data_IF_664298736285
#
_entry.id   IF_664298736285
#
_cell.length_a   1.000
_cell.length_b   1.000
_cell.length_c   1.000
_cell.angle_alpha   90.00
_cell.angle_beta   90.00
_cell.angle_gamma   90.00
#
_symmetry.space_group_name_H-M   'P 1'
#
loop_
_entity.id
_entity.type
_entity.pdbx_description
1 polymer ?
#
# COMPACT_ATOMS: atom_id res chain seq x y z
N UNK A 1 0.19 -61.23 9.38
CA UNK A 1 -0.22 -59.53 9.82
C UNK A 1 1.01 -58.52 9.53
N UNK A 2 2.31 -58.51 9.76
CA UNK A 2 3.03 -57.89 9.56
C UNK A 2 3.16 -56.76 8.22
N UNK A 3 3.39 -57.88 6.99
CA UNK A 3 3.85 -57.59 5.89
C UNK A 3 2.51 -56.67 5.29
N UNK A 4 0.99 -57.14 5.46
CA UNK A 4 -0.24 -56.06 5.42
C UNK A 4 0.41 -54.48 5.97
N UNK A 5 0.95 -54.44 7.13
CA UNK A 5 0.82 -53.18 7.78
C UNK A 5 1.92 -52.57 7.28
N UNK A 6 3.12 -52.85 6.22
CA UNK A 6 4.05 -52.60 6.49
C UNK A 6 3.70 -51.88 4.48
N UNK A 7 3.03 -52.36 3.68
CA UNK A 7 2.08 -52.06 2.53
C UNK A 7 1.48 -51.17 2.71
N UNK A 8 0.64 -50.96 4.34
CA UNK A 8 -0.11 -49.54 4.12
C UNK A 8 0.58 -48.51 4.78
N UNK A 9 1.87 -48.85 5.80
CA UNK A 9 2.85 -47.83 5.94
C UNK A 9 3.01 -46.93 5.06
N UNK A 10 4.11 -47.70 4.09
CA UNK A 10 4.38 -47.33 2.66
C UNK A 10 3.47 -46.39 1.98
N UNK A 11 1.89 -46.98 1.80
CA UNK A 11 1.27 -46.00 0.88
C UNK A 11 0.84 -44.95 1.64
N UNK A 12 1.11 -44.76 3.28
CA UNK A 12 0.79 -43.33 3.72
C UNK A 12 2.08 -42.95 2.96
N UNK A 13 3.38 -42.97 3.77
CA UNK A 13 4.85 -42.74 3.46
C UNK A 13 4.47 -42.04 1.82
N UNK A 14 4.16 -42.86 1.02
CA UNK A 14 4.14 -41.88 -0.19
C UNK A 14 3.02 -41.20 -0.42
N UNK A 15 1.72 -41.65 -0.01
CA UNK A 15 0.76 -40.45 0.16
C UNK A 15 1.34 -39.06 0.98
N UNK A 16 1.98 -39.29 1.95
CA UNK A 16 2.49 -37.64 2.69
C UNK A 16 3.97 -36.94 1.61
N UNK A 17 4.13 -37.57 0.51
CA UNK A 17 5.21 -37.24 0.07
C UNK A 17 5.00 -36.33 -1.41
N UNK A 18 3.71 -37.34 -1.82
CA UNK A 18 3.06 -36.90 -3.29
C UNK A 18 1.81 -36.07 -3.09
N UNK A 19 1.63 -36.20 -1.91
CA UNK A 19 -0.07 -35.11 -1.29
C UNK A 19 0.48 -33.99 -1.61
N UNK A 20 1.58 -33.37 -1.25
CA UNK A 20 1.76 -31.83 -1.13
C UNK A 20 2.37 -31.00 -2.66
N UNK A 21 2.89 -32.03 -3.55
CA UNK A 21 3.07 -31.64 -4.87
C UNK A 21 2.07 -31.62 -5.87
N UNK A 22 1.09 -33.03 -5.24
CA UNK A 22 -0.17 -32.66 -5.93
C UNK A 22 -0.97 -31.88 -6.05
N UNK A 23 -1.11 -30.96 -4.57
CA UNK A 23 -1.51 -30.05 -4.48
C UNK A 23 -1.14 -28.52 -4.52
N UNK A 24 -0.21 -28.41 -4.86
CA UNK A 24 0.60 -27.37 -5.44
C UNK A 24 1.18 -26.53 -4.23
N UNK A 25 1.92 -27.43 -3.14
CA UNK A 25 1.98 -26.24 -2.05
C UNK A 25 3.43 -25.58 -1.90
N UNK A 26 4.28 -26.20 -2.74
CA UNK A 26 5.91 -25.25 -2.99
C UNK A 26 5.33 -24.17 -3.71
N UNK A 27 4.84 -23.90 -4.98
CA UNK A 27 4.69 -22.71 -5.51
C UNK A 27 3.82 -22.31 -4.58
N UNK A 28 3.05 -22.12 -3.94
CA UNK A 28 1.76 -21.61 -2.90
C UNK A 28 2.78 -21.29 -1.74
N UNK A 29 3.55 -22.32 -1.11
CA UNK A 29 4.26 -21.84 -0.10
C UNK A 29 5.18 -20.30 -0.59
N UNK A 30 6.37 -20.48 -1.87
CA UNK A 30 7.05 -19.54 -2.13
C UNK A 30 6.42 -18.15 -3.03
N UNK A 31 5.06 -18.56 -3.27
CA UNK A 31 3.78 -17.12 -3.42
C UNK A 31 3.53 -16.64 -2.10
N UNK A 32 3.68 -17.06 -1.08
CA UNK A 32 2.94 -16.46 0.35
C UNK A 32 3.87 -15.69 1.48
N UNK A 33 5.44 -16.53 0.80
CA UNK A 33 6.99 -15.58 1.47
C UNK A 33 6.88 -14.76 0.39
N UNK A 34 7.53 -14.70 -0.59
CA UNK A 34 7.34 -13.82 -1.42
C UNK A 34 6.17 -12.36 -1.20
N UNK A 35 4.89 -12.54 -0.98
CA UNK A 35 4.14 -11.82 -0.87
C UNK A 35 4.47 -10.84 0.99
N UNK A 36 4.90 -12.08 1.85
CA UNK A 36 5.38 -11.58 3.07
C UNK A 36 6.44 -10.34 2.78
N UNK A 37 7.58 -10.79 1.96
CA UNK A 37 9.06 -10.29 1.90
C UNK A 37 8.29 -9.02 0.95
N UNK A 38 7.69 -9.18 -0.23
CA UNK A 38 7.20 -7.63 -0.76
C UNK A 38 6.45 -6.00 0.06
N UNK A 39 5.45 -6.72 0.92
CA UNK A 39 4.83 -5.95 1.98
C UNK A 39 5.97 -5.71 3.06
N UNK A 40 6.68 -6.10 3.61
CA UNK A 40 7.95 -5.91 4.02
C UNK A 40 8.18 -4.34 4.63
N UNK A 41 8.74 -3.60 3.96
CA UNK A 41 8.74 -2.30 3.66
C UNK A 41 7.94 -1.27 4.10
N UNK A 42 6.55 -1.85 3.54
CA UNK A 42 5.31 -0.90 3.55
C UNK A 42 4.75 -1.16 5.12
N UNK A 43 4.61 -2.63 5.74
CA UNK A 43 3.97 -2.93 6.92
C UNK A 43 5.07 -2.92 7.98
N UNK A 44 6.33 -2.29 7.55
CA UNK A 44 7.45 -1.45 8.94
C UNK A 44 6.68 -0.78 9.61
N UNK A 45 6.94 -1.08 11.04
CA UNK A 45 6.17 0.24 11.98
C UNK A 45 6.45 1.80 11.65
N UNK A 46 7.66 2.20 11.50
CA UNK A 46 7.70 3.47 10.73
C UNK A 46 7.37 3.82 9.65
N UNK A 47 7.32 2.89 8.72
CA UNK A 47 6.30 3.49 7.40
C UNK A 47 4.92 3.80 7.86
N UNK A 48 4.55 2.87 8.38
CA UNK A 48 2.79 2.87 8.89
C UNK A 48 3.07 4.13 9.33
N UNK A 49 3.65 4.24 10.51
CA UNK A 49 3.58 5.52 11.29
C UNK A 49 3.52 7.24 10.45
N UNK A 50 4.12 6.49 9.67
CA UNK A 50 4.84 8.17 8.48
C UNK A 50 3.24 8.48 7.43
N UNK A 51 3.25 6.89 6.94
CA UNK A 51 1.83 7.03 6.61
C UNK A 51 0.49 8.07 7.32
N UNK A 52 0.08 6.86 8.41
CA UNK A 52 -0.60 7.48 8.71
C UNK A 52 -0.36 9.11 9.49
N UNK A 53 0.61 9.69 9.61
CA UNK A 53 0.68 11.03 9.89
C UNK A 53 0.39 11.55 8.70
N UNK A 54 1.14 11.49 7.57
CA UNK A 54 0.60 12.17 6.10
C UNK A 54 -0.86 12.11 6.04
N UNK A 55 -1.67 11.28 6.53
CA UNK A 55 -3.00 10.97 6.17
C UNK A 55 -3.69 12.14 7.33
N UNK A 56 -3.42 11.86 8.72
CA UNK A 56 -3.94 12.79 9.77
C UNK A 56 -3.72 14.05 10.23
N UNK A 57 -2.53 14.43 10.14
CA UNK A 57 -1.70 15.99 9.99
C UNK A 57 -1.44 16.32 8.71
N UNK A 58 -1.49 16.00 7.85
CA UNK A 58 -1.85 16.47 6.53
C UNK A 58 -2.55 16.56 5.54
N UNK A 59 -3.22 15.88 5.04
CA UNK A 59 -4.10 15.61 4.15
C UNK A 59 -6.17 16.02 4.84
N UNK A 60 -6.20 15.02 5.87
CA UNK A 60 -7.30 15.23 6.98
C UNK A 60 -7.77 17.11 6.93
N UNK A 61 -6.13 17.70 7.06
CA UNK A 61 -6.50 19.28 7.47
C UNK A 61 -6.85 19.95 6.01
N UNK A 62 -6.49 19.58 5.05
CA UNK A 62 -6.60 19.77 3.79
C UNK A 62 -7.96 19.95 3.88
N UNK A 63 -9.26 18.83 4.25
CA UNK A 63 -10.69 18.75 3.61
C UNK A 63 -11.04 20.15 4.34
N UNK A 64 -10.41 20.62 5.20
CA UNK A 64 -11.28 22.19 6.36
C UNK A 64 -11.06 23.10 5.27
N UNK A 65 -10.07 23.26 4.30
CA UNK A 65 -9.97 23.99 3.07
C UNK A 65 -10.77 24.27 2.54
N UNK A 66 -11.03 22.78 2.23
CA UNK A 66 -12.20 22.81 0.33
C UNK A 66 -13.32 24.07 0.90
N UNK A 67 -13.78 24.18 1.91
CA UNK A 67 -15.28 25.05 1.71
C UNK A 67 -14.57 26.54 1.61
N UNK A 68 -13.58 26.66 1.59
CA UNK A 68 -12.96 27.70 1.22
C UNK A 68 -12.62 28.30 -0.27
N UNK A 69 -12.34 26.85 -0.83
CA UNK A 69 -12.00 26.82 -2.16
C UNK A 69 -13.13 26.43 -3.15
N UNK A 70 -14.27 27.23 -3.43
CA UNK A 70 -15.72 27.13 -4.01
C UNK A 70 -15.27 28.20 -5.17
N UNK A 71 -16.08 27.76 -6.19
CA UNK A 71 -16.23 28.74 -7.41
C UNK A 71 -17.45 29.71 -6.68
N UNK A 72 -18.23 29.92 -5.75
CA UNK A 72 -18.93 30.93 -4.76
C UNK A 72 -17.75 31.80 -4.64
N UNK A 73 -17.18 31.57 -4.06
CA UNK A 73 -16.04 32.07 -2.86
C UNK A 73 -15.08 33.13 -3.79
N UNK A 74 -14.64 32.33 -4.88
CA UNK A 74 -14.15 33.03 -6.12
C UNK A 74 -14.49 34.38 -7.14
N UNK A 75 -16.11 33.90 -7.60
CA UNK A 75 -16.74 35.08 -7.96
C UNK A 75 -16.96 35.99 -6.98
N UNK A 76 -17.33 35.58 -5.65
CA UNK A 76 -16.90 36.73 -4.82
C UNK A 76 -15.74 37.91 -4.47
N UNK A 77 -14.68 37.03 -4.70
CA UNK A 77 -13.21 38.07 -5.12
C UNK A 77 -13.07 38.66 -6.49
N UNK A 78 -13.66 38.10 -7.41
CA UNK A 78 -13.75 38.45 -8.40
C UNK A 78 -14.71 39.75 -8.48
N UNK A 79 -15.78 39.89 -7.98
CA UNK A 79 -16.34 41.19 -7.42
C UNK A 79 -15.44 42.10 -6.63
N UNK A 80 -14.32 41.80 -5.74
CA UNK A 80 -13.63 42.81 -5.05
C UNK A 80 -12.73 43.64 -6.10
N UNK A 81 -12.21 42.72 -7.60
CA UNK A 81 -10.96 43.12 -8.48
C UNK A 81 -12.05 44.21 -9.20
N UNK A 82 -13.33 44.17 -9.37
CA UNK A 82 -13.89 45.06 -10.38
C UNK A 82 -13.81 46.49 -9.34
N UNK A 83 -13.92 46.40 -8.26
CA UNK A 83 -14.04 47.70 -7.54
C UNK A 83 -12.80 48.47 -7.08
N UNK A 84 -11.69 47.78 -7.36
CA UNK A 84 -10.14 47.77 -7.33
C UNK A 84 -10.00 48.74 -8.71
N UNK A 85 -10.59 47.88 -9.86
CA UNK A 85 -10.45 48.38 -11.08
C UNK A 85 -11.12 49.85 -10.99
N UNK A 86 -12.26 50.01 -10.66
CA UNK A 86 -13.23 51.24 -10.50
C UNK A 86 -12.21 52.30 -9.68
N UNK A 87 -12.02 51.80 -8.50
CA UNK A 87 -10.96 53.00 -7.59
C UNK A 87 -10.10 53.43 -8.17
N UNK A 88 -9.11 52.64 -9.40
CA UNK A 88 -7.81 52.97 -9.92
C UNK A 88 -8.25 54.08 -10.93
N UNK A 89 -9.60 53.69 -11.87
CA UNK A 89 -9.62 54.88 -12.37
C UNK A 89 -10.65 56.41 -11.81
N UNK A 90 -11.22 56.15 -10.61
CA UNK A 90 -11.36 57.50 -9.73
C UNK A 90 -10.10 58.52 -9.45
N UNK A 91 -9.13 57.43 -9.15
CA UNK A 91 -7.82 58.33 -8.83
C UNK A 91 -7.03 58.91 -10.29
N UNK A 92 -7.15 58.45 -10.83
CA UNK A 92 -6.36 59.23 -11.99
C UNK A 92 -7.31 60.41 -12.12
N UNK A 93 -8.80 60.75 -11.74
CA UNK A 93 -9.26 61.87 -12.23
C UNK A 93 -9.74 62.67 -10.82
N UNK A 94 -8.98 62.04 -9.46
CA UNK A 94 -9.18 63.09 -8.59
C UNK A 94 -7.97 64.34 -8.13
N UNK A 95 -6.68 64.16 -9.18
CA UNK A 95 -6.01 64.94 -9.13
C UNK A 95 -6.53 66.33 -9.65
N UNK A 96 -6.96 66.30 -11.21
CA UNK A 96 -7.74 67.01 -11.74
C UNK A 96 -9.07 67.60 -11.00
N UNK A 97 -9.94 67.03 -10.53
CA UNK A 97 -10.97 67.22 -9.65
C UNK A 97 -10.43 68.27 -8.41
N UNK A 98 -9.61 68.03 -7.51
CA UNK A 98 -9.48 68.46 -6.79
C UNK A 98 -8.24 69.90 -7.12
N UNK A 99 -7.43 69.67 -8.19
CA UNK A 99 -7.45 70.91 -8.74
C UNK A 99 -8.24 72.01 -9.26
N UNK A 100 -9.08 71.70 -9.64
CA UNK A 100 -10.05 72.30 -10.57
C UNK A 100 -10.88 73.06 -8.72
N UNK A 101 -11.48 72.23 -7.63
CA UNK A 101 -11.66 72.67 -6.90
C UNK A 101 -10.91 73.53 -6.05
N UNK A 102 -9.90 73.34 -5.63
CA UNK A 102 -8.69 74.50 -4.95
C UNK A 102 -8.49 75.44 -5.68
N UNK A 103 -8.40 75.92 -6.78
CA UNK A 103 -8.11 76.52 -8.07
C UNK A 103 -6.55 76.46 -7.96
N UNK A 104 -6.27 75.37 -8.05
CA UNK A 104 -4.50 75.76 -7.75
C UNK A 104 -4.43 74.27 -9.27
N UNK A 105 -2.85 74.92 -9.57
CA UNK A 105 -2.18 73.86 -10.56
C UNK A 105 -2.80 72.34 -10.03
N UNK A 106 -2.11 71.48 -11.36
CA UNK A 106 -3.00 69.95 -10.83
C UNK A 106 -1.78 69.78 -10.13
N UNK A 107 -0.12 70.48 -10.93
CA UNK A 107 1.45 69.60 -10.23
C UNK A 107 1.32 70.27 -8.82
N UNK A 108 0.82 71.16 -8.09
CA UNK A 108 0.83 71.51 -6.46
C UNK A 108 0.19 70.83 -6.03
N UNK A 109 -1.25 69.97 -6.62
CA UNK A 109 -1.70 69.07 -5.91
C UNK A 109 -1.20 67.88 -5.89
N UNK A 110 -0.42 67.28 -7.01
CA UNK A 110 0.74 66.33 -6.69
C UNK A 110 1.70 66.53 -6.08
N UNK A 111 2.36 67.46 -5.93
CA UNK A 111 3.39 67.66 -5.19
C UNK A 111 2.96 67.71 -3.04
N UNK A 112 1.27 68.35 -3.12
CA UNK A 112 0.87 68.45 -2.05
C UNK A 112 0.98 67.14 -1.54
N UNK A 113 0.20 65.75 -2.08
CA UNK A 113 -0.07 64.31 -2.00
C UNK A 113 0.82 64.03 -2.03
N UNK A 114 2.12 64.13 -2.58
CA UNK A 114 3.66 62.77 -2.38
C UNK A 114 3.84 63.93 -1.13
N UNK A 115 4.00 64.75 -0.70
CA UNK A 115 4.34 64.90 1.00
C UNK A 115 3.61 65.30 1.83
N UNK A 116 1.78 64.95 1.62
CA UNK A 116 1.24 64.65 2.83
C UNK A 116 0.81 63.19 3.27
N UNK A 117 0.91 62.67 1.96
CA UNK A 117 0.05 61.36 1.65
C UNK A 117 1.02 60.67 0.82
N UNK A 118 1.96 60.00 1.38
CA UNK A 118 2.95 59.31 0.71
C UNK A 118 2.93 57.80 0.29
N UNK A 119 1.93 57.42 1.88
CA UNK A 119 1.34 56.20 1.45
C UNK A 119 0.37 55.93 0.55
N UNK A 120 -0.45 57.03 0.24
CA UNK A 120 -1.40 56.51 -0.62
C UNK A 120 -0.86 56.90 -2.01
N UNK A 121 -0.18 57.90 -2.33
CA UNK A 121 0.45 57.55 -3.82
C UNK A 121 1.47 56.56 -3.92
N UNK A 122 2.39 55.69 -2.93
CA UNK A 122 2.51 54.62 -3.03
C UNK A 122 1.65 53.60 -3.34
N UNK A 123 0.39 53.09 -2.51
CA UNK A 123 -0.66 52.46 -2.99
C UNK A 123 -1.51 52.48 -4.87
N UNK A 124 -1.53 53.93 -5.15
CA UNK A 124 -2.10 53.79 -5.62
C UNK A 124 -1.13 53.44 -7.14
N UNK A 125 0.50 53.39 -7.16
CA UNK A 125 1.28 53.38 -7.87
C UNK A 125 1.46 51.52 -7.90
N UNK A 126 1.10 50.92 -7.16
CA UNK A 126 1.44 49.88 -6.84
C UNK A 126 -0.13 48.59 -7.07
N UNK A 127 -1.36 49.71 -7.36
CA UNK A 127 -1.89 49.17 -7.71
C UNK A 127 -2.33 48.31 -9.03
N UNK A 128 -2.28 48.60 -9.93
CA UNK A 128 -1.87 47.65 -11.22
C UNK A 128 -0.96 46.24 -10.70
N UNK A 129 0.09 46.27 -10.33
CA UNK A 129 0.86 44.86 -9.79
C UNK A 129 -0.59 44.59 -9.02
N UNK A 130 -0.98 45.03 -7.98
CA UNK A 130 -1.45 44.29 -7.10
C UNK A 130 -2.56 43.42 -7.49
N UNK A 131 -3.56 44.18 -8.46
CA UNK A 131 -4.50 43.78 -9.40
C UNK A 131 -4.11 42.53 -10.32
N UNK A 132 -2.91 42.29 -11.05
CA UNK A 132 -2.11 41.71 -11.89
C UNK A 132 -2.22 40.03 -11.47
N UNK A 133 -1.74 40.25 -10.00
CA UNK A 133 -1.27 39.17 -8.53
C UNK A 133 -2.45 38.63 -8.49
N UNK A 134 -3.45 39.60 -7.93
CA UNK A 134 -4.59 38.93 -6.88
C UNK A 134 -5.18 37.79 -8.02
N UNK A 135 -5.66 38.80 -9.56
CA UNK A 135 -6.11 38.14 -10.37
C UNK A 135 -5.36 36.95 -11.28
N UNK A 136 -4.64 36.59 -11.02
CA UNK A 136 -3.26 35.57 -11.21
C UNK A 136 -3.78 34.54 -9.85
N UNK A 137 -3.78 35.46 -8.92
CA UNK A 137 -4.44 33.87 -7.62
C UNK A 137 -6.14 33.45 -8.03
N UNK A 138 -6.48 34.54 -8.28
CA UNK A 138 -7.93 33.72 -8.16
C UNK A 138 -8.26 33.02 -9.23
N UNK A 139 -7.25 33.12 -10.85
CA UNK A 139 -6.98 32.07 -11.01
C UNK A 139 -7.02 30.50 -11.08
N UNK A 140 -5.97 30.52 -10.56
CA UNK A 140 -5.21 29.56 -9.78
C UNK A 140 -6.33 28.98 -8.96
N UNK A 141 -6.66 29.30 -8.20
CA UNK A 141 -7.97 29.09 -7.35
C UNK A 141 -9.18 28.39 -8.05
N UNK A 142 -9.57 28.94 -8.75
CA UNK A 142 -10.73 28.84 -9.57
C UNK A 142 -9.67 27.51 -10.97
N UNK A 143 -8.97 27.38 -11.49
CA UNK A 143 -8.09 26.09 -12.10
C UNK A 143 -8.35 24.66 -10.89
N UNK A 144 -7.86 25.06 -9.58
CA UNK A 144 -8.25 23.84 -8.88
C UNK A 144 -9.75 23.70 -7.98
N UNK A 145 -10.75 24.00 -8.11
CA UNK A 145 -11.55 24.47 -6.96
C UNK A 145 -12.33 22.67 -7.44
N UNK A 146 -12.15 22.37 -8.82
CA UNK A 146 -12.24 20.95 -9.20
C UNK A 146 -11.73 19.88 -8.74
N UNK A 147 -10.66 20.08 -8.19
CA UNK A 147 -9.43 19.26 -7.51
C UNK A 147 -10.03 19.19 -5.87
N UNK A 148 -9.59 20.48 -5.36
CA UNK A 148 -10.32 20.58 -4.39
C UNK A 148 -11.81 20.06 -3.69
N UNK A 149 -12.95 20.01 -4.74
CA UNK A 149 -13.85 19.30 -4.18
C UNK A 149 -13.40 17.77 -4.18
N UNK A 150 -12.92 16.83 -4.54
CA UNK A 150 -12.76 15.58 -4.11
C UNK A 150 -11.72 15.47 -3.48
N UNK A 151 -11.00 16.03 -2.66
CA UNK A 151 -10.38 15.82 -1.35
C UNK A 151 -11.05 15.16 -0.36
N UNK A 152 -12.23 15.28 0.12
CA UNK A 152 -13.11 14.99 0.98
C UNK A 152 -13.43 13.25 0.62
N UNK A 153 -13.86 13.00 -0.63
CA UNK A 153 -14.11 12.04 -0.69
C UNK A 153 -12.55 10.98 -0.89
N UNK A 154 -11.20 11.52 -1.29
CA UNK A 154 -10.08 10.98 -1.32
C UNK A 154 -9.86 10.35 0.30
N UNK A 155 -10.19 11.75 0.79
CA UNK A 155 -10.02 11.17 2.57
C UNK A 155 -11.33 9.62 2.61
N UNK A 156 -12.31 9.67 2.41
CA UNK A 156 -13.07 8.56 2.79
C UNK A 156 -12.69 7.13 2.53
N UNK A 157 -11.79 7.70 1.36
CA UNK A 157 -11.25 6.15 0.19
C UNK A 157 -10.06 5.93 1.07
N UNK A 158 -9.42 6.31 1.82
CA UNK A 158 -7.83 6.20 1.91
C UNK A 158 -7.93 6.23 3.55
N UNK A 159 -8.84 6.62 4.54
CA UNK A 159 -9.09 5.92 5.59
C UNK A 159 -9.10 4.61 6.15
N UNK A 160 -9.61 3.93 5.40
CA UNK A 160 -9.50 2.82 5.70
C UNK A 160 -8.39 2.14 5.40
N UNK A 161 -7.67 2.33 4.65
CA UNK A 161 -6.59 1.96 4.43
C UNK A 161 -5.46 2.11 5.25
N UNK A 162 -5.26 3.04 5.95
CA UNK A 162 -4.22 3.40 6.76
C UNK A 162 -4.67 3.16 8.33
N UNK A 163 -6.29 3.31 8.38
CA UNK A 163 -6.60 2.76 9.47
C UNK A 163 -6.39 1.21 9.95
N UNK A 164 -6.54 0.49 8.82
CA UNK A 164 -6.06 -1.20 8.19
C UNK A 164 -4.48 -1.41 8.99
N UNK A 165 -3.79 -0.44 8.25
CA UNK A 165 -2.25 -1.05 8.23
C UNK A 165 -2.01 -0.25 9.67
N UNK A 166 -2.26 0.53 10.17
CA UNK A 166 -2.37 0.63 11.67
C UNK A 166 -2.49 -0.61 12.41
N UNK A 167 -3.73 -0.77 12.23
CA UNK A 167 -4.34 -2.44 13.05
C UNK A 167 -3.19 -3.59 13.00
N UNK A 168 -3.05 -3.60 11.76
CA UNK A 168 -2.71 -5.46 11.03
C UNK A 168 -1.05 -5.01 11.33
N UNK A 169 -0.22 -3.90 11.50
CA UNK A 169 0.95 -4.09 11.47
C UNK A 169 1.86 -4.72 12.48
N UNK A 170 1.14 -4.82 13.42
CA UNK A 170 1.16 -6.02 15.03
C UNK A 170 1.74 -7.29 14.16
N UNK A 171 0.71 -7.90 13.39
CA UNK A 171 0.05 -9.51 13.01
C UNK A 171 1.24 -9.64 12.29
N UNK A 172 1.00 -8.24 10.89
CA UNK A 172 1.64 -8.58 9.84
C UNK A 172 3.36 -8.95 10.82
N UNK A 173 3.72 -8.42 11.82
CA UNK A 173 5.08 -8.69 12.08
C UNK A 173 5.36 -9.88 13.01
N UNK A 174 4.30 -10.70 13.23
CA UNK A 174 4.16 -11.95 14.09
C UNK A 174 4.50 -13.08 13.20
N UNK A 175 3.38 -12.49 11.66
CA UNK A 175 3.36 -13.50 10.46
C UNK A 175 5.12 -13.37 9.83
N UNK A 176 5.79 -12.24 9.66
CA UNK A 176 6.73 -11.95 8.88
C UNK A 176 8.03 -12.56 10.29
N UNK A 177 7.63 -12.90 11.15
CA UNK A 177 8.63 -13.87 12.42
C UNK A 177 8.61 -15.16 12.14
N UNK A 178 7.69 -15.70 11.52
CA UNK A 178 7.62 -16.94 11.10
C UNK A 178 9.07 -17.59 10.78
N UNK A 179 9.09 -18.81 10.46
CA UNK A 179 10.40 -19.77 9.40
C UNK A 179 9.65 -19.53 8.05
N UNK A 180 10.68 -19.41 7.10
CA UNK A 180 10.12 -19.23 5.94
C UNK A 180 9.32 -20.04 5.46
N UNK A 181 8.18 -19.77 4.62
CA UNK A 181 7.08 -20.69 4.65
C UNK A 181 7.47 -21.93 3.48
N UNK A 182 8.33 -21.35 3.09
CA UNK A 182 8.91 -22.71 1.93
C UNK A 182 9.11 -23.78 2.25
N UNK A 183 9.51 -23.69 3.77
CA UNK A 183 9.88 -24.37 4.43
C UNK A 183 8.80 -25.74 4.84
N UNK A 184 6.96 -25.00 4.56
CA UNK A 184 5.88 -26.24 4.92
C UNK A 184 6.18 -27.19 4.14
N UNK A 185 6.49 -27.21 2.81
CA UNK A 185 6.62 -28.57 1.93
C UNK A 185 7.34 -29.83 2.45
N UNK A 186 8.27 -29.37 3.55
CA UNK A 186 9.35 -30.64 3.66
C UNK A 186 9.06 -30.85 4.78
N UNK A 187 7.96 -30.09 5.87
CA UNK A 187 7.38 -30.91 6.60
C UNK A 187 6.53 -32.11 6.52
N UNK A 188 5.96 -32.47 5.88
CA UNK A 188 5.75 -33.48 4.80
C UNK A 188 6.61 -34.25 3.84
N UNK A 189 7.36 -33.85 3.24
CA UNK A 189 8.11 -34.98 2.48
C UNK A 189 9.04 -35.27 3.26
N UNK A 190 9.47 -34.84 4.10
CA UNK A 190 10.83 -35.56 5.39
C UNK A 190 10.30 -36.43 5.88
N UNK A 191 9.18 -36.36 6.80
CA UNK A 191 8.24 -37.96 7.46
C UNK A 191 7.79 -38.72 6.23
N UNK A 192 7.68 -38.51 5.12
CA UNK A 192 7.31 -39.68 4.27
C UNK A 192 8.17 -40.17 3.69
N UNK A 193 9.21 -39.91 3.28
CA UNK A 193 10.72 -40.30 2.71
C UNK A 193 10.88 -40.97 4.12
N UNK A 194 10.79 -41.00 5.63
CA UNK A 194 11.19 -41.84 6.50
C UNK A 194 10.84 -43.24 6.70
N UNK A 195 9.30 -42.87 6.25
CA UNK A 195 8.31 -43.80 6.30
C UNK A 195 8.41 -44.45 5.08
N UNK A 196 8.52 -44.23 4.00
CA UNK A 196 9.17 -45.31 2.78
C UNK A 196 10.06 -45.96 3.00
N UNK A 197 10.89 -45.31 3.61
CA UNK A 197 12.94 -45.72 3.69
C UNK A 197 12.16 -46.71 4.74
N UNK A 198 11.84 -46.79 5.72
CA UNK A 198 11.33 -48.07 6.50
C UNK A 198 10.81 -49.12 6.33
N UNK A 199 9.41 -48.63 5.74
CA UNK A 199 8.75 -49.93 5.02
C UNK A 199 9.35 -50.80 4.16
N UNK A 200 9.79 -50.00 3.08
CA UNK A 200 10.83 -50.98 2.28
C UNK A 200 11.57 -51.82 2.72
N UNK A 201 12.37 -50.68 3.59
CA UNK A 201 13.66 -51.93 4.28
C UNK A 201 13.30 -53.07 4.54
N UNK A 202 11.84 -53.22 5.81
CA UNK A 202 11.56 -54.41 6.37
C UNK A 202 10.56 -55.14 5.72
N UNK A 203 10.37 -54.63 4.11
CA UNK A 203 9.69 -55.37 3.40
C UNK A 203 10.87 -56.45 2.69
N UNK A 204 11.89 -55.77 2.29
CA UNK A 204 13.04 -56.43 1.51
C UNK A 204 14.20 -57.57 2.69
N UNK A 205 13.54 -57.40 4.18
CA UNK A 205 14.71 -58.19 4.96
C UNK A 205 13.70 -59.08 5.14
N UNK A 206 12.44 -59.02 5.18
CA UNK A 206 10.63 -60.36 5.40
C UNK A 206 11.14 -60.81 3.59
N UNK A 207 11.47 -60.66 2.99
CA UNK A 207 11.83 -61.44 1.75
C UNK A 207 13.14 -62.42 1.84
N UNK A 208 14.22 -61.52 2.25
CA UNK A 208 15.35 -62.78 2.41
C UNK A 208 15.16 -63.47 2.95
N UNK A 209 14.73 -63.51 4.47
CA UNK A 209 14.15 -64.35 5.46
C UNK A 209 13.65 -65.57 4.94
N UNK A 210 12.25 -65.24 3.93
CA UNK A 210 11.42 -66.44 3.02
C UNK A 210 12.27 -67.11 2.25
N UNK A 211 13.45 -66.59 1.46
CA UNK A 211 14.32 -67.25 0.37
C UNK A 211 15.21 -67.93 1.25
N UNK A 212 15.50 -67.33 2.12
CA UNK A 212 16.81 -68.32 3.05
C UNK A 212 16.08 -69.43 3.43
N UNK A 213 14.71 -69.27 4.20
CA UNK A 213 14.12 -70.63 4.52
C UNK A 213 13.54 -71.55 3.79
N UNK A 214 13.61 -71.04 2.22
CA UNK A 214 13.34 -72.02 1.44
C UNK A 214 14.26 -72.84 0.30
N UNK A 215 15.17 -72.37 0.67
CA UNK A 215 16.87 -73.11 0.26
C UNK A 215 17.04 -74.24 1.16
N UNK A 216 16.85 -74.17 2.33
CA UNK A 216 16.94 -75.16 3.60
C UNK A 216 16.14 -76.64 3.91
N UNK A 217 15.30 -76.10 3.06
CA UNK A 217 14.63 -77.87 2.25
C UNK A 217 15.41 -78.64 2.15
N UNK A 218 16.00 -80.04 2.71
CA UNK A 218 16.24 -80.85 1.83
C UNK A 218 15.18 -81.73 0.82
N UNK A 219 15.56 -81.92 -0.33
CA UNK A 219 14.87 -83.08 -0.89
C UNK A 219 15.90 -84.01 -0.46
N UNK A 220 14.87 -85.04 0.16
CA UNK A 220 14.86 -86.26 1.15
C UNK A 220 14.55 -87.46 0.57
N UNK A 221 15.32 -87.79 -0.44
CA UNK A 221 15.47 -89.41 -0.95
C UNK A 221 13.89 -90.44 -0.46
N UNK A 222 13.04 -90.38 -1.82
CA UNK A 222 11.79 -91.69 -1.44
C UNK A 222 12.92 -93.10 -1.21
N UNK A 223 12.73 -93.85 -0.35
CA UNK A 223 13.44 -94.67 0.03
C UNK A 223 12.75 -96.24 -0.63
N UNK A 224 13.57 -97.28 -1.34
CA UNK A 224 13.24 -98.79 -1.79
C UNK A 224 12.29 -99.14 -0.72
N UNK A 225 11.07 -99.93 -1.09
CA UNK A 225 10.81 -100.90 -0.31
C UNK A 225 10.56 -101.94 -1.63
N UNK A 226 11.57 -102.92 -0.90
CA UNK A 226 11.47 -104.49 -1.44
C UNK A 226 10.18 -105.54 -1.01
N UNK A 227 9.45 -105.95 -1.92
CA UNK A 227 8.17 -106.91 -1.77
C UNK A 227 8.86 -108.11 -1.99
N UNK A 228 8.56 -108.91 -0.50
CA UNK A 228 8.47 -110.21 -0.08
C UNK A 228 7.26 -110.62 -0.67
N UNK A 229 7.39 -111.45 -1.86
CA UNK A 229 6.56 -112.46 -1.67
C UNK A 229 5.95 -113.51 -3.22
#
# INVERSE_FOLDING_TARGET
MARKLMWAVLLVGVMLIAAPFAMGLPDKADGGQNMIDAFGPIMDQDNVDITATYYYEVFVPLGDVVPAMTQENIDKFNGYLDGFTALGVDAENMVPALAAAMQMPEENVQAFMGEQFPAMTGMLQSLPEMQTDFAGLLGLMGSNVAIFEQVPAGLDHYEPLVTTMQAEVSNYDKVASLPDFRMFTWFFVIPGVILVGLAVTALMLDRRKKDDDADVTPEVIRERTPELV
#
